data_IF_455837075172
#
_entry.id   IF_455837075172
#
_cell.length_a   1.000
_cell.length_b   1.000
_cell.length_c   1.000
_cell.angle_alpha   90.00
_cell.angle_beta   90.00
_cell.angle_gamma   90.00
#
_symmetry.space_group_name_H-M   'P 1'
#
loop_
_entity.id
_entity.type
_entity.pdbx_description
1 polymer ?
#
# COMPACT_ATOMS: atom_id res chain seq x y z
N UNK A 1 6.04 11.30 -18.19
CA UNK A 1 5.21 10.23 -17.36
C UNK A 1 4.25 11.11 -16.14
N UNK A 2 2.87 11.26 -16.20
CA UNK A 2 2.04 12.20 -15.33
C UNK A 2 2.36 11.09 -13.95
N UNK A 3 3.00 11.72 -13.14
CA UNK A 3 2.83 10.75 -11.69
C UNK A 3 1.82 11.50 -10.51
N UNK A 4 1.07 10.82 -9.93
CA UNK A 4 0.01 11.06 -9.05
C UNK A 4 0.07 10.96 -7.61
N UNK A 5 0.62 11.38 -6.65
CA UNK A 5 0.92 11.44 -5.59
C UNK A 5 1.95 10.88 -5.49
N UNK A 6 2.93 11.07 -6.95
CA UNK A 6 4.43 10.28 -6.45
C UNK A 6 4.54 8.99 -6.77
N UNK A 7 3.50 8.27 -7.20
CA UNK A 7 3.31 6.79 -8.01
C UNK A 7 3.03 7.03 -9.21
N UNK A 8 2.74 5.83 -10.43
CA UNK A 8 2.06 5.77 -11.42
C UNK A 8 0.75 5.12 -11.41
N UNK A 9 -0.15 6.20 -11.29
CA UNK A 9 -1.62 5.99 -11.43
C UNK A 9 -1.82 4.32 -12.55
N UNK A 10 -2.47 3.46 -11.94
CA UNK A 10 -3.60 2.62 -12.27
C UNK A 10 -4.83 2.76 -13.02
N UNK A 11 -5.22 1.79 -14.29
CA UNK A 11 -6.47 2.36 -14.59
C UNK A 11 -7.21 1.27 -13.33
N UNK A 12 -8.57 1.47 -13.09
CA UNK A 12 -9.51 0.70 -12.33
C UNK A 12 -9.52 -0.65 -13.34
N UNK A 13 -8.88 -1.64 -12.39
CA UNK A 13 -9.25 -3.16 -13.20
C UNK A 13 -10.18 -3.83 -13.21
N UNK A 14 -10.70 -4.47 -14.12
CA UNK A 14 -12.05 -5.14 -14.65
C UNK A 14 -12.23 -5.62 -13.48
N UNK A 15 -13.92 -5.78 -13.05
CA UNK A 15 -14.68 -6.05 -11.63
C UNK A 15 -13.88 -5.77 -10.51
N UNK A 16 -13.51 -4.74 -10.31
CA UNK A 16 -13.08 -4.32 -9.04
C UNK A 16 -13.93 -3.10 -8.83
N UNK A 17 -14.78 -2.90 -8.00
CA UNK A 17 -16.04 -1.63 -7.46
C UNK A 17 -13.96 -0.38 -7.05
N UNK A 18 -14.80 0.98 -7.69
CA UNK A 18 -14.50 1.94 -7.60
C UNK A 18 -15.03 2.81 -6.42
N UNK A 19 -14.18 3.34 -5.39
CA UNK A 19 -14.68 3.93 -4.14
C UNK A 19 -13.86 5.58 -4.02
N UNK A 20 -15.01 6.17 -3.89
CA UNK A 20 -15.08 7.50 -3.29
C UNK A 20 -14.64 8.24 -2.07
N UNK A 21 -13.88 7.05 -1.28
CA UNK A 21 -13.33 7.47 0.07
C UNK A 21 -11.73 8.11 0.01
N UNK A 22 -11.30 9.12 0.86
CA UNK A 22 -10.42 9.54 1.86
C UNK A 22 -9.83 8.36 2.59
N UNK A 23 -9.40 7.25 3.10
CA UNK A 23 -8.98 6.59 4.05
C UNK A 23 -7.62 7.24 5.05
N UNK A 24 -8.05 8.49 4.82
CA UNK A 24 -6.38 9.23 5.59
C UNK A 24 -7.11 10.46 6.10
N UNK A 25 -8.84 10.86 5.97
CA UNK A 25 -9.43 11.35 6.57
C UNK A 25 -9.92 11.82 7.71
N UNK A 26 -9.97 12.75 8.01
CA UNK A 26 -10.33 12.82 9.66
C UNK A 26 -11.43 12.57 10.10
N UNK A 27 -12.70 12.48 9.47
CA UNK A 27 -13.99 11.27 9.69
C UNK A 27 -13.08 10.15 9.88
N UNK A 28 -12.51 9.37 8.91
CA UNK A 28 -12.33 8.10 8.48
C UNK A 28 -11.08 7.74 10.23
N UNK A 29 -10.18 8.68 10.21
CA UNK A 29 -9.30 8.40 11.56
C UNK A 29 -9.78 8.70 12.65
N UNK A 30 -11.10 8.87 12.89
CA UNK A 30 -12.14 9.34 14.08
C UNK A 30 -12.87 8.21 14.48
N UNK A 31 -13.21 7.36 13.21
CA UNK A 31 -14.06 6.18 12.88
C UNK A 31 -13.91 5.15 12.10
N UNK A 32 -12.67 4.31 12.56
CA UNK A 32 -11.70 3.74 11.45
C UNK A 32 -12.60 1.95 11.41
N UNK A 33 -13.69 1.63 12.25
CA UNK A 33 -14.08 0.50 12.23
C UNK A 33 -15.24 0.49 11.01
N UNK A 34 -16.10 1.76 11.26
CA UNK A 34 -16.84 2.05 9.96
C UNK A 34 -16.14 1.92 8.71
N UNK A 35 -15.09 2.38 8.47
CA UNK A 35 -14.24 2.70 7.08
C UNK A 35 -13.51 1.02 6.66
N UNK A 36 -13.23 -0.01 7.89
CA UNK A 36 -12.68 -1.13 7.32
C UNK A 36 -13.93 -2.25 7.13
N UNK A 37 -14.84 -2.11 8.22
CA UNK A 37 -16.15 -2.87 8.08
C UNK A 37 -16.55 -2.95 6.76
N UNK A 38 -16.85 -1.39 5.64
CA UNK A 38 -17.25 -1.00 4.63
C UNK A 38 -16.02 -1.16 3.27
N UNK A 39 -14.91 -1.38 4.27
CA UNK A 39 -13.61 -2.39 2.88
C UNK A 39 -14.19 -3.49 2.76
N UNK A 40 -14.26 -4.35 3.98
CA UNK A 40 -14.27 -5.84 3.80
C UNK A 40 -15.50 -5.99 2.75
N UNK A 41 -16.76 -5.22 2.97
CA UNK A 41 -17.97 -5.78 2.15
C UNK A 41 -17.91 -5.49 1.07
N UNK A 42 -17.56 -4.46 0.76
CA UNK A 42 -17.25 -4.43 -0.87
C UNK A 42 -16.13 -5.57 -1.84
N UNK A 43 -15.55 -6.01 -1.16
CA UNK A 43 -14.91 -7.51 -1.87
C UNK A 43 -13.57 -7.54 -1.20
N UNK A 44 -12.73 -8.44 -2.53
CA UNK A 44 -11.17 -8.66 -1.93
C UNK A 44 -10.19 -7.27 -1.92
N UNK A 45 -10.36 -6.27 -2.93
CA UNK A 45 -9.66 -5.63 -3.61
C UNK A 45 -10.65 -4.54 -4.15
N UNK A 46 -10.43 -3.03 -3.41
CA UNK A 46 -11.56 -1.63 -3.67
C UNK A 46 -10.37 -0.71 -4.52
N UNK A 47 -10.77 -0.20 -5.48
CA UNK A 47 -10.27 0.77 -6.24
C UNK A 47 -10.25 2.28 -5.79
N UNK A 48 -9.41 3.19 -5.37
CA UNK A 48 -9.36 4.05 -4.41
C UNK A 48 -9.03 5.17 -5.25
N UNK A 49 -10.13 6.21 -5.74
CA UNK A 49 -10.28 7.08 -7.02
C UNK A 49 -9.30 8.65 -6.41
N UNK A 50 -9.40 8.51 -4.95
CA UNK A 50 -8.42 9.77 -4.69
C UNK A 50 -6.46 9.66 -4.90
N UNK A 51 -6.82 8.09 -4.89
CA UNK A 51 -5.03 7.82 -5.07
C UNK A 51 -5.02 6.84 -5.95
N UNK A 52 -5.77 6.43 -6.98
CA UNK A 52 -5.39 5.55 -8.29
C UNK A 52 -4.77 4.21 -7.75
N UNK A 53 -4.93 4.06 -6.83
CA UNK A 53 -4.17 2.92 -6.31
C UNK A 53 -5.45 1.77 -5.84
N UNK A 54 -4.80 0.64 -5.22
CA UNK A 54 -5.77 -0.93 -4.60
C UNK A 54 -5.82 -0.78 -3.59
N UNK A 55 -6.75 -0.81 -2.65
CA UNK A 55 -6.56 -1.53 -0.93
C UNK A 55 -7.41 -2.88 -1.03
N UNK A 56 -7.21 -2.98 0.18
CA UNK A 56 -7.35 -4.61 0.66
C UNK A 56 -7.64 -4.32 1.92
N UNK A 57 -8.76 -4.79 3.18
CA UNK A 57 -8.87 -5.09 4.06
C UNK A 57 -9.57 -6.20 4.94
N UNK A 58 -9.46 -7.39 3.90
CA UNK A 58 -10.02 -8.82 4.26
C UNK A 58 -8.45 -9.46 4.87
N UNK A 59 -8.91 -10.16 5.80
CA UNK A 59 -7.55 -10.97 6.59
C UNK A 59 -6.49 -11.51 4.78
N UNK A 60 -7.32 -12.47 4.14
CA UNK A 60 -7.29 -13.21 3.45
C UNK A 60 -6.21 -12.94 2.38
N UNK A 61 -6.76 -11.61 1.73
CA UNK A 61 -5.58 -10.42 0.62
C UNK A 61 -4.48 -9.81 1.37
N UNK A 62 -4.76 -9.36 2.59
CA UNK A 62 -3.70 -8.63 3.38
C UNK A 62 -2.87 -10.02 3.60
N UNK A 63 -3.15 -10.89 4.15
CA UNK A 63 -2.16 -11.89 4.66
C UNK A 63 -1.39 -12.16 3.11
N UNK A 64 -1.84 -12.75 1.97
CA UNK A 64 -1.30 -13.05 0.79
C UNK A 64 -0.33 -11.38 0.33
N UNK A 65 -0.95 -10.69 0.17
CA UNK A 65 0.22 -9.46 -0.18
C UNK A 65 1.30 -9.17 1.16
N UNK A 66 1.32 -9.57 2.29
CA UNK A 66 1.73 -9.09 3.51
C UNK A 66 3.10 -10.44 3.11
N UNK A 67 2.69 -11.96 2.85
CA UNK A 67 3.35 -12.83 2.70
C UNK A 67 4.28 -13.06 1.11
N UNK A 68 3.76 -12.15 0.29
CA UNK A 68 4.46 -12.47 -1.31
C UNK A 68 5.56 -11.14 -1.64
N UNK A 69 6.62 -10.96 -1.19
CA UNK A 69 7.68 -9.92 -1.37
C UNK A 69 7.85 -9.79 -2.59
N UNK A 70 7.76 -10.92 -3.63
CA UNK A 70 8.36 -10.97 -4.95
C UNK A 70 7.46 -10.25 -5.54
N UNK A 71 6.25 -10.28 -5.58
CA UNK A 71 5.20 -9.66 -6.11
C UNK A 71 4.41 -7.88 -5.58
N UNK A 72 4.83 -8.41 -4.09
CA UNK A 72 4.31 -7.25 -3.43
C UNK A 72 5.76 -6.45 -2.81
N UNK A 73 6.53 -5.77 -3.13
CA UNK A 73 7.74 -5.38 -2.74
C UNK A 73 7.58 -4.25 -2.09
N UNK A 74 8.87 -3.97 -1.38
CA UNK A 74 8.79 -2.84 -0.05
C UNK A 74 10.02 -1.37 -0.44
N UNK A 75 10.77 -2.25 -1.17
CA UNK A 75 11.91 -1.89 -1.65
C UNK A 75 12.01 -0.58 -2.62
N UNK A 76 10.45 0.23 -3.07
CA UNK A 76 10.17 1.27 -3.85
C UNK A 76 9.19 1.82 -2.80
N UNK A 77 9.48 1.87 -1.71
CA UNK A 77 8.52 3.00 0.07
C UNK A 77 7.65 2.11 0.12
N UNK A 78 7.01 2.19 1.00
CA UNK A 78 5.71 1.39 1.96
C UNK A 78 5.05 2.72 2.03
N UNK A 79 4.84 3.38 1.14
CA UNK A 79 3.76 4.66 1.42
C UNK A 79 3.46 4.99 0.11
N UNK A 80 2.39 6.23 -0.20
CA UNK A 80 2.07 6.48 -1.77
C UNK A 80 3.34 6.54 -2.50
N UNK A 81 4.11 7.08 -1.98
CA UNK A 81 5.24 7.43 -3.05
C UNK A 81 6.29 6.17 -3.59
N UNK A 82 6.31 6.18 -4.63
CA UNK A 82 7.46 5.23 -5.67
C UNK A 82 9.18 5.11 -5.48
N UNK A 83 9.58 5.43 -5.01
CA UNK A 83 11.01 5.45 -5.09
C UNK A 83 12.05 5.15 -5.79
N UNK A 84 11.52 4.69 -6.46
CA UNK A 84 11.86 4.10 -8.36
C UNK A 84 11.65 5.65 -9.26
N UNK A 85 10.63 6.01 -9.27
CA UNK A 85 10.16 7.59 -9.75
C UNK A 85 10.56 8.49 -8.86
N UNK A 86 10.41 9.18 -7.58
CA UNK A 86 10.89 10.16 -7.08
C UNK A 86 11.75 9.89 -6.12
N UNK A 87 12.57 10.71 -5.65
CA UNK A 87 13.27 10.78 -4.65
C UNK A 87 13.16 10.54 -3.19
N UNK A 88 13.20 9.70 -2.16
CA UNK A 88 12.29 9.62 -1.10
C UNK A 88 12.72 11.00 0.18
N UNK A 89 11.66 11.15 0.91
CA UNK A 89 12.04 13.16 1.74
C UNK A 89 13.13 12.63 2.98
N UNK A 90 13.73 11.38 3.19
CA UNK A 90 14.39 10.82 4.19
C UNK A 90 15.41 9.58 3.59
N UNK A 91 16.64 9.53 3.70
CA UNK A 91 17.56 8.42 3.13
C UNK A 91 16.00 6.74 4.06
N UNK A 92 15.95 5.48 2.54
CA UNK A 92 15.22 4.52 2.74
C UNK A 92 16.05 4.08 4.36
N UNK A 93 14.95 2.88 4.43
CA UNK A 93 15.26 2.31 6.06
C UNK A 93 15.33 1.13 5.29
N UNK A 94 16.77 0.99 6.21
CA UNK A 94 17.66 -0.28 6.15
C UNK A 94 16.97 -1.51 6.09
N UNK A 95 15.76 -1.44 6.53
CA UNK A 95 14.94 -3.22 6.96
C UNK A 95 13.63 -2.75 6.37
N UNK A 96 12.91 -1.84 6.44
CA UNK A 96 11.78 -1.55 5.96
C UNK A 96 11.21 -1.34 4.52
N UNK A 97 12.18 -0.38 3.85
CA UNK A 97 11.63 -0.26 2.62
C UNK A 97 13.25 -1.11 1.85
N UNK A 98 13.10 -2.11 2.27
CA UNK A 98 14.35 -3.14 1.40
C UNK A 98 13.25 -4.32 1.69
N UNK A 99 13.64 -5.77 0.22
CA UNK A 99 13.22 -6.71 0.12
C UNK A 99 14.15 -7.81 0.20
N UNK A 100 13.85 -8.95 0.63
CA UNK A 100 14.91 -10.16 0.47
C UNK A 100 15.84 -9.80 -0.65
N UNK A 101 16.85 -10.84 -0.02
CA UNK A 101 17.20 -11.20 1.22
C UNK A 101 17.91 -10.22 1.45
N UNK A 102 18.10 -8.70 1.36
CA UNK A 102 18.99 -8.14 2.10
C UNK A 102 18.23 -7.68 3.51
N UNK A 103 17.05 -7.15 3.38
CA UNK A 103 16.14 -6.99 4.59
C UNK A 103 16.32 -8.50 5.85
N UNK A 104 16.77 -9.60 5.31
CA UNK A 104 16.93 -10.83 6.66
C UNK A 104 18.22 -10.18 7.47
N UNK A 105 19.22 -10.09 6.22
CA UNK A 105 20.82 -9.59 7.05
C UNK A 105 20.28 -8.40 7.86
N UNK A 106 20.00 -7.68 7.72
CA UNK A 106 20.01 -6.51 8.44
C UNK A 106 18.93 -6.10 9.63
N UNK A 107 17.88 -7.22 9.69
CA UNK A 107 17.07 -7.51 10.74
C UNK A 107 17.95 -8.43 11.88
N UNK A 108 18.60 -9.31 11.13
CA UNK A 108 19.48 -10.02 12.09
C UNK A 108 20.35 -9.62 13.34
N UNK A 109 20.50 -8.43 13.23
CA UNK A 109 21.19 -8.01 14.54
C UNK A 109 20.79 -7.71 15.83
N UNK A 110 21.09 -8.93 16.18
CA UNK A 110 21.19 -9.49 17.70
C UNK A 110 22.18 -8.77 18.33
N UNK A 111 21.02 -7.91 19.44
CA UNK A 111 22.08 -7.22 20.43
C UNK A 111 22.54 -7.88 21.51
#
# INVERSE_FOLDING_TARGET
>A
MSLFHGHKAIKVPQNITAWDIDPYSKEVLLDPETFFSALRERGPFVYLNKYKMLACGRYKETKAVFSDHQRFVSSRGVGIQDFKLEKPWRPPSLVLEVDPPQAYQKSSVSY
#
